data_IF_137958167450
#
_entry.id   IF_137958167450
#
_cell.length_a   1.000
_cell.length_b   1.000
_cell.length_c   1.000
_cell.angle_alpha   90.00
_cell.angle_beta   90.00
_cell.angle_gamma   90.00
#
_symmetry.space_group_name_H-M   'P 1'
#
loop_
_entity.id
_entity.type
_entity.pdbx_description
1 polymer ?
#
# COMPACT_ATOMS: atom_id res chain seq x y z
N UNK A 1 -13.09 -30.19 -4.24
CA UNK A 1 -12.09 -29.19 -4.63
C UNK A 1 -12.65 -27.81 -4.26
N UNK A 2 -12.51 -27.10 -3.44
CA UNK A 2 -12.87 -26.12 -3.46
C UNK A 2 -12.06 -25.17 -4.36
N UNK A 3 -12.69 -24.42 -5.45
CA UNK A 3 -11.74 -22.95 -5.59
C UNK A 3 -10.52 -22.48 -4.77
N UNK A 4 -9.60 -22.15 -5.22
CA UNK A 4 -8.58 -21.29 -4.44
C UNK A 4 -8.96 -19.83 -5.47
N UNK A 5 -9.54 -19.15 -4.49
CA UNK A 5 -10.18 -17.75 -4.82
C UNK A 5 -8.87 -16.96 -5.11
N UNK A 6 -8.78 -16.15 -5.95
CA UNK A 6 -7.46 -15.60 -7.07
C UNK A 6 -6.89 -14.84 -6.02
N UNK A 7 -5.79 -15.29 -6.16
CA UNK A 7 -4.52 -14.53 -5.50
C UNK A 7 -4.39 -12.58 -5.42
N UNK A 8 -5.04 -12.14 -4.40
CA UNK A 8 -5.12 -10.66 -5.02
C UNK A 8 -4.89 -10.09 -3.46
N UNK A 9 -4.46 -8.56 -3.96
CA UNK A 9 -4.42 -7.72 -2.39
C UNK A 9 -5.45 -6.35 -2.99
N UNK A 10 -6.38 -6.35 -2.14
CA UNK A 10 -6.88 -4.73 -2.40
C UNK A 10 -6.95 -4.00 -1.34
N UNK A 11 -6.03 -2.55 -1.68
CA UNK A 11 -6.49 -1.54 -1.11
C UNK A 11 -7.25 -0.94 -0.58
N UNK A 12 -7.62 -0.90 0.62
CA UNK A 12 -9.06 -0.19 1.46
C UNK A 12 -8.71 1.03 1.44
N UNK A 13 -7.67 1.71 1.98
CA UNK A 13 -6.82 3.01 2.26
C UNK A 13 -5.86 3.29 1.72
N UNK A 14 -5.52 4.73 1.75
CA UNK A 14 -5.94 5.59 1.36
C UNK A 14 -7.16 5.09 -0.15
N UNK A 15 -8.05 5.76 -0.03
CA UNK A 15 -9.23 5.30 -1.19
C UNK A 15 -8.89 6.49 -2.45
N UNK A 16 -8.73 6.17 -3.79
CA UNK A 16 -8.45 6.75 -4.93
C UNK A 16 -8.81 8.19 -5.07
N UNK A 17 -7.85 9.09 -5.44
CA UNK A 17 -7.60 10.32 -5.38
C UNK A 17 -8.20 11.03 -4.18
N UNK A 18 -7.78 10.14 -3.12
CA UNK A 18 -7.64 10.88 -1.70
C UNK A 18 -5.88 12.39 -1.80
N UNK A 19 -6.33 13.59 -1.32
CA UNK A 19 -5.44 14.33 -1.16
C UNK A 19 -4.47 14.11 0.13
N UNK A 20 -3.56 14.36 0.04
CA UNK A 20 -2.46 13.90 1.05
C UNK A 20 -1.70 15.22 1.22
N UNK A 21 -1.44 15.16 2.97
CA UNK A 21 -1.04 16.48 2.82
C UNK A 21 0.58 16.02 3.38
N UNK A 22 1.98 16.96 2.96
CA UNK A 22 2.98 16.61 3.58
C UNK A 22 3.01 17.19 5.04
N UNK A 23 3.43 16.28 5.83
CA UNK A 23 3.35 16.13 6.83
C UNK A 23 2.73 15.25 8.10
N UNK A 24 1.73 14.92 6.93
CA UNK A 24 0.44 14.42 7.55
C UNK A 24 1.14 12.39 8.26
N UNK A 25 0.60 11.93 9.15
CA UNK A 25 0.28 10.37 9.05
C UNK A 25 -0.60 9.96 8.22
N UNK A 26 -0.66 9.10 7.05
CA UNK A 26 -1.28 8.25 6.34
C UNK A 26 -1.37 6.70 6.47
N UNK A 27 -2.43 6.23 7.32
CA UNK A 27 -2.86 4.73 6.99
C UNK A 27 -2.84 3.80 6.17
N UNK A 28 -1.97 3.52 5.38
CA UNK A 28 -2.22 2.27 4.38
C UNK A 28 -2.68 0.91 4.89
N UNK A 29 -3.88 0.94 4.33
CA UNK A 29 -4.44 -1.07 4.92
C UNK A 29 -5.09 -1.13 3.16
N UNK A 30 -5.06 -2.82 3.45
CA UNK A 30 -5.20 -3.53 2.29
C UNK A 30 -6.37 -5.48 3.44
N UNK A 31 -6.48 -5.82 2.53
CA UNK A 31 -7.18 -7.02 2.14
C UNK A 31 -6.34 -7.83 1.36
N UNK A 32 -5.83 -8.81 2.26
CA UNK A 32 -5.09 -10.04 0.89
C UNK A 32 -5.42 -11.32 1.00
N UNK A 33 -5.83 -12.03 -0.12
CA UNK A 33 -6.48 -13.46 -0.02
C UNK A 33 -5.89 -14.48 0.98
N UNK A 34 -6.24 -15.70 0.70
CA UNK A 34 -5.45 -17.09 1.90
C UNK A 34 -4.10 -16.81 0.99
N UNK A 35 -3.64 -17.22 -0.12
CA UNK A 35 -3.15 -17.06 -1.33
C UNK A 35 -1.54 -16.23 -1.46
N UNK A 36 -2.13 -15.12 -0.85
CA UNK A 36 -0.44 -14.32 -0.53
C UNK A 36 0.46 -14.49 0.60
N UNK A 37 1.23 -14.16 -0.17
CA UNK A 37 2.34 -14.30 1.55
C UNK A 37 2.59 -13.36 2.06
N UNK A 38 2.72 -13.46 3.69
CA UNK A 38 3.16 -12.82 4.66
C UNK A 38 3.45 -11.33 4.59
N UNK A 39 3.82 -11.14 3.75
CA UNK A 39 5.20 -10.38 3.58
C UNK A 39 4.52 -9.31 2.32
N UNK A 40 4.52 -7.84 2.60
CA UNK A 40 4.13 -7.62 1.40
C UNK A 40 5.61 -5.87 1.24
N UNK A 41 6.12 -4.98 0.11
CA UNK A 41 6.52 -4.10 -0.50
C UNK A 41 5.59 -3.19 -0.51
N UNK A 42 5.75 -1.16 0.04
CA UNK A 42 5.09 -0.37 0.07
C UNK A 42 5.75 0.29 -0.95
N UNK A 43 5.14 0.89 -2.09
CA UNK A 43 5.77 2.09 -2.58
C UNK A 43 4.60 3.32 -2.97
N UNK A 44 5.56 4.13 -2.57
CA UNK A 44 4.96 5.50 -3.58
C UNK A 44 5.87 5.75 -4.77
N UNK A 45 4.58 6.00 -6.09
CA UNK A 45 5.11 6.16 -7.80
C UNK A 45 4.52 6.89 -7.87
N UNK A 46 5.40 7.79 -8.97
CA UNK A 46 5.14 9.20 -9.54
C UNK A 46 4.99 8.74 -11.12
N UNK A 47 3.97 8.83 -12.06
CA UNK A 47 4.07 8.23 -13.24
C UNK A 47 4.76 6.73 -13.45
N UNK A 48 4.00 5.91 -12.96
CA UNK A 48 4.58 4.71 -12.77
C UNK A 48 6.21 4.32 -12.55
N UNK A 49 6.92 5.38 -11.77
CA UNK A 49 8.56 5.57 -11.22
C UNK A 49 8.58 5.37 -10.03
N UNK A 50 9.14 4.66 -8.99
CA UNK A 50 8.98 4.73 -7.64
C UNK A 50 10.14 5.96 -7.36
N UNK A 51 9.00 6.28 -6.87
CA UNK A 51 9.75 7.95 -5.67
C UNK A 51 9.92 7.84 -4.44
N UNK A 52 9.48 6.71 -3.80
CA UNK A 52 9.72 6.37 -2.26
C UNK A 52 9.43 4.46 -2.18
N UNK A 53 10.23 4.27 -1.38
CA UNK A 53 10.23 2.68 -0.98
C UNK A 53 9.79 3.07 0.65
N UNK A 54 8.72 3.17 1.18
CA UNK A 54 7.70 2.82 1.77
C UNK A 54 8.09 2.43 3.13
N UNK A 55 7.72 1.21 2.55
CA UNK A 55 8.11 -0.29 3.36
C UNK A 55 8.75 -1.28 2.84
N UNK A 56 9.62 -2.29 3.14
CA UNK A 56 9.98 -3.35 2.70
C UNK A 56 10.30 -4.38 3.49
N UNK A 57 9.56 -5.46 2.73
CA UNK A 57 9.74 -6.53 3.66
C UNK A 57 8.42 -6.60 4.92
N UNK A 58 7.81 -5.99 5.02
CA UNK A 58 6.54 -5.83 6.00
C UNK A 58 5.67 -7.34 6.23
N UNK A 59 5.89 -7.61 7.14
CA UNK A 59 5.26 -8.73 7.62
C UNK A 59 3.52 -8.30 8.48
N UNK A 60 2.31 -8.12 7.65
CA UNK A 60 1.53 -8.09 7.47
C UNK A 60 0.68 -8.38 8.86
N UNK A 61 1.14 -10.01 8.30
CA UNK A 61 0.07 -10.95 9.05
C UNK A 61 0.67 -12.41 9.46
N UNK A 62 0.26 -13.21 10.42
CA UNK A 62 1.14 -14.26 11.09
C UNK A 62 -0.25 -15.45 10.08
N UNK A 63 -1.38 -15.51 9.75
CA UNK A 63 -2.77 -16.36 9.64
C UNK A 63 -2.57 -15.66 8.12
N UNK A 64 -4.04 -16.50 7.39
CA UNK A 64 -4.35 -16.46 6.19
C UNK A 64 -5.28 -15.42 5.54
N UNK A 65 -5.80 -14.84 6.94
CA UNK A 65 -7.11 -13.95 6.80
C UNK A 65 -6.83 -12.74 7.62
N UNK A 66 -5.94 -12.33 8.12
CA UNK A 66 -5.77 -10.77 8.32
C UNK A 66 -5.68 -9.57 7.59
N UNK A 67 -5.96 -8.36 7.80
CA UNK A 67 -5.82 -7.58 6.81
C UNK A 67 -4.18 -7.16 7.11
N UNK A 68 -3.75 -6.04 6.39
CA UNK A 68 -2.59 -5.56 6.40
C UNK A 68 -3.08 -3.78 6.87
N UNK A 69 -2.09 -3.05 7.70
CA UNK A 69 -2.22 -2.31 7.81
C UNK A 69 -0.55 -1.53 8.42
N UNK A 70 -0.04 -0.06 7.78
CA UNK A 70 1.05 0.50 7.67
C UNK A 70 0.65 1.69 7.67
N UNK A 71 1.17 2.45 8.98
CA UNK A 71 1.00 4.08 9.10
C UNK A 71 2.91 4.45 8.68
N UNK A 72 2.10 5.68 7.10
CA UNK A 72 3.57 6.05 6.60
C UNK A 72 2.98 7.41 7.04
N UNK A 73 4.20 7.80 7.79
CA UNK A 73 4.62 9.00 7.44
C UNK A 73 5.26 10.00 6.25
N UNK A 74 4.28 10.66 5.34
CA UNK A 74 4.70 11.65 4.43
C UNK A 74 5.41 13.08 4.84
N UNK A 75 6.87 12.64 4.65
CA UNK A 75 8.11 13.75 4.85
C UNK A 75 8.71 13.95 3.86
N UNK A 76 8.47 13.76 2.83
CA UNK A 76 9.09 13.71 1.33
C UNK A 76 8.61 14.93 0.55
N UNK A 77 9.17 16.01 0.08
CA UNK A 77 8.40 16.95 -0.70
C UNK A 77 7.90 16.31 -1.55
N UNK A 78 6.70 16.22 -2.31
CA UNK A 78 5.93 15.61 -3.24
C UNK A 78 6.61 16.46 -4.84
N UNK A 79 7.22 15.93 -5.68
CA UNK A 79 7.41 16.27 -6.56
C UNK A 79 6.33 17.58 -7.17
N UNK A 80 6.79 19.07 -7.52
CA UNK A 80 6.03 19.75 -8.18
C UNK A 80 5.55 20.09 -9.26
N UNK A 81 4.16 20.23 -9.43
CA UNK A 81 3.01 20.12 -10.86
C UNK A 81 1.76 19.51 -10.91
N UNK A 82 1.34 18.84 -9.54
CA UNK A 82 0.02 18.13 -9.63
C UNK A 82 0.42 16.36 -10.43
N UNK A 83 1.54 16.10 -10.32
CA UNK A 83 1.57 14.96 -11.06
C UNK A 83 1.25 13.95 -10.16
N UNK A 84 -0.18 13.02 -10.92
CA UNK A 84 -0.41 11.80 -9.81
C UNK A 84 0.43 10.82 -9.18
N UNK A 85 0.12 10.31 -7.96
CA UNK A 85 0.88 9.23 -7.27
C UNK A 85 0.11 7.82 -6.75
N UNK A 86 0.37 7.13 -6.87
CA UNK A 86 0.47 5.72 -6.97
C UNK A 86 0.80 4.79 -5.58
N UNK A 87 -0.23 4.66 -4.75
CA UNK A 87 0.64 3.58 -3.75
C UNK A 87 0.12 2.14 -3.91
N UNK A 88 1.52 1.61 -4.23
CA UNK A 88 1.55 0.07 -4.03
C UNK A 88 1.26 -0.60 -2.94
N UNK A 89 1.05 -2.00 -3.05
CA UNK A 89 1.52 -2.53 -1.82
C UNK A 89 1.29 -3.88 -2.84
#
# INVERSE_FOLDING_TARGET
MAERGEDAITINNPSANTSLEIGSEVTISWNASMGIFDFVNIYLLSNGCVVENIADYYQFRNDDVSPGEFKWKLTKDLLPGGQEYTIKV
#
